data_IF_220645199460
#
_entry.id   IF_220645199460
#
_cell.length_a   1.000
_cell.length_b   1.000
_cell.length_c   1.000
_cell.angle_alpha   90.00
_cell.angle_beta   90.00
_cell.angle_gamma   90.00
#
_symmetry.space_group_name_H-M   'P 1'
#
loop_
_entity.id
_entity.type
_entity.pdbx_description
1 polymer ?
#
# COMPACT_ATOMS: atom_id res chain seq x y z
N UNK A 1 -4.83 -27.94 10.29
CA UNK A 1 -3.64 -27.75 10.08
C UNK A 1 -3.46 -26.43 9.47
N UNK A 2 -3.71 -26.36 8.22
CA UNK A 2 -3.72 -25.16 6.80
C UNK A 2 -4.73 -24.40 6.95
N UNK A 3 -5.80 -24.20 7.91
CA UNK A 3 -6.88 -23.38 7.61
C UNK A 3 -6.91 -22.35 8.73
N UNK A 4 -6.53 -22.83 10.51
CA UNK A 4 -6.06 -21.90 11.10
C UNK A 4 -4.81 -20.87 11.24
N UNK A 5 -4.33 -21.10 9.95
CA UNK A 5 -3.05 -20.29 9.52
C UNK A 5 -3.75 -19.00 9.03
N UNK A 6 -4.81 -19.52 8.27
CA UNK A 6 -5.01 -18.36 6.91
C UNK A 6 -6.68 -18.25 7.68
N UNK A 7 -6.95 -17.43 8.49
CA UNK A 7 -8.15 -16.81 9.50
C UNK A 7 -8.07 -15.40 9.38
N UNK A 8 -9.43 -14.99 9.00
CA UNK A 8 -8.97 -13.55 8.84
C UNK A 8 -10.12 -12.96 9.84
N UNK A 9 -9.39 -11.87 10.58
CA UNK A 9 -10.18 -11.07 11.06
C UNK A 9 -10.67 -10.35 10.77
N UNK A 10 -12.12 -10.66 11.00
CA UNK A 10 -13.46 -9.23 10.27
C UNK A 10 -12.78 -7.81 11.17
N UNK A 11 -12.14 -7.37 12.47
CA UNK A 11 -11.95 -6.64 13.01
C UNK A 11 -10.72 -5.92 12.02
N UNK A 12 -10.28 -6.47 11.24
CA UNK A 12 -8.97 -6.15 10.75
C UNK A 12 -9.26 -5.40 9.43
N UNK A 13 -8.58 -3.85 8.85
CA UNK A 13 -8.83 -3.64 7.95
C UNK A 13 -8.58 -4.63 6.67
N UNK A 14 -9.17 -4.52 5.51
CA UNK A 14 -9.11 -4.86 4.32
C UNK A 14 -7.65 -4.71 3.96
N UNK A 15 -6.94 -3.20 3.48
CA UNK A 15 -5.76 -2.84 3.46
C UNK A 15 -5.14 -2.37 3.87
N UNK A 16 -3.80 -2.56 3.71
CA UNK A 16 -3.04 -1.33 4.42
C UNK A 16 -2.20 -0.41 3.28
N UNK A 17 -2.08 1.04 3.76
CA UNK A 17 -1.74 1.93 2.70
C UNK A 17 -0.60 2.28 3.32
N UNK A 18 0.54 2.08 2.61
CA UNK A 18 2.02 2.19 3.43
C UNK A 18 2.29 3.70 2.39
N UNK A 19 2.30 4.93 3.43
CA UNK A 19 3.29 6.20 2.46
C UNK A 19 4.29 6.96 3.41
N UNK A 20 5.30 6.94 2.40
CA UNK A 20 5.99 8.31 3.20
C UNK A 20 5.50 9.46 3.66
N UNK A 21 5.57 9.69 4.95
CA UNK A 21 5.45 10.77 6.02
C UNK A 21 6.25 12.30 5.54
N UNK A 22 5.69 13.05 5.15
CA UNK A 22 6.63 14.17 5.05
C UNK A 22 6.66 15.19 6.65
N UNK A 23 7.94 15.40 7.46
CA UNK A 23 7.83 15.98 8.43
C UNK A 23 7.83 17.45 8.25
N UNK A 24 6.95 17.97 9.12
CA UNK A 24 6.62 19.54 9.26
C UNK A 24 8.39 19.94 9.61
N UNK A 25 8.39 20.97 8.25
CA UNK A 25 9.52 21.43 8.13
C UNK A 25 9.58 22.56 9.73
N UNK A 26 10.39 22.63 10.05
CA UNK A 26 10.33 23.24 11.25
C UNK A 26 10.31 25.12 11.16
N UNK A 27 10.39 25.65 9.78
CA UNK A 27 10.27 27.08 9.51
C UNK A 27 9.25 27.13 8.40
N UNK A 28 8.31 26.51 8.15
CA UNK A 28 6.89 25.97 7.56
C UNK A 28 5.41 26.59 7.75
N UNK A 29 4.78 27.64 7.57
CA UNK A 29 3.33 27.46 7.81
C UNK A 29 3.04 25.80 7.95
N UNK A 30 2.21 25.35 8.74
CA UNK A 30 1.60 24.03 9.18
C UNK A 30 0.71 23.62 8.20
N UNK A 31 1.35 22.90 6.98
CA UNK A 31 0.53 22.48 6.40
C UNK A 31 0.46 20.73 6.56
N UNK A 32 -0.69 20.61 6.16
CA UNK A 32 -0.98 18.93 6.32
C UNK A 32 -0.69 18.62 4.84
N UNK A 33 0.75 18.25 4.98
CA UNK A 33 1.53 17.51 3.91
C UNK A 33 1.30 15.99 3.73
N UNK A 34 0.10 15.91 4.06
CA UNK A 34 -0.64 14.62 4.28
C UNK A 34 -2.05 14.23 3.28
N UNK A 35 -2.11 15.45 3.13
CA UNK A 35 -3.89 15.56 2.92
C UNK A 35 -4.09 14.73 1.63
N UNK A 36 -3.30 15.09 0.42
CA UNK A 36 -3.31 13.92 -0.75
C UNK A 36 -3.52 12.96 -0.33
N UNK A 37 -2.61 12.07 0.45
CA UNK A 37 -2.72 10.91 0.91
C UNK A 37 -4.62 10.62 1.62
N UNK A 38 -4.84 11.23 2.44
CA UNK A 38 -5.79 11.21 3.05
C UNK A 38 -6.85 11.12 2.56
N UNK A 39 -6.94 12.03 1.47
CA UNK A 39 -7.96 11.85 0.15
C UNK A 39 -8.12 11.24 -0.38
N UNK A 40 -7.16 10.50 -0.92
CA UNK A 40 -7.21 9.38 -1.38
C UNK A 40 -7.24 7.83 -1.17
N UNK A 41 -6.67 8.05 0.55
CA UNK A 41 -7.38 6.85 1.58
C UNK A 41 -8.86 6.61 1.85
N UNK A 42 -9.09 8.05 1.91
CA UNK A 42 -10.94 8.03 1.78
C UNK A 42 -11.77 7.62 0.50
N UNK A 43 -11.27 8.20 -0.87
CA UNK A 43 -11.59 7.61 -2.00
C UNK A 43 -11.41 6.35 -2.18
N UNK A 44 -10.65 5.91 -1.91
CA UNK A 44 -10.07 4.72 -1.95
C UNK A 44 -11.15 3.48 -0.75
N UNK A 45 -11.46 4.13 -0.05
CA UNK A 45 -11.78 3.11 1.20
C UNK A 45 -13.24 2.80 0.80
N UNK A 46 -14.05 4.55 0.58
CA UNK A 46 -15.16 3.94 -0.25
C UNK A 46 -15.43 3.24 -1.16
N UNK A 47 -15.34 3.22 -2.01
CA UNK A 47 -14.78 2.00 -3.29
C UNK A 47 -14.77 0.70 -2.81
N UNK A 48 -13.60 0.25 -2.06
CA UNK A 48 -13.46 -0.69 -1.39
C UNK A 48 -14.75 -1.64 -0.77
N UNK A 49 -15.20 -0.37 0.02
CA UNK A 49 -16.23 -1.01 1.52
C UNK A 49 -17.62 -0.99 0.03
N UNK A 50 -17.88 -0.60 -1.20
CA UNK A 50 -18.77 -0.64 -1.84
C UNK A 50 -18.43 -2.62 -2.82
N UNK A 51 -17.37 -2.45 -3.40
CA UNK A 51 -16.67 -3.24 -4.35
C UNK A 51 -16.98 -4.73 -3.34
N UNK A 52 -16.58 -4.81 -1.37
CA UNK A 52 -16.98 -6.32 -1.29
C UNK A 52 -17.73 -6.21 -0.21
N UNK A 53 -18.70 -4.85 -0.22
CA UNK A 53 -19.92 -5.35 0.95
C UNK A 53 -19.48 -5.47 1.99
N UNK A 54 -18.61 -4.69 2.69
CA UNK A 54 -18.14 -4.27 3.83
C UNK A 54 -19.85 -3.74 5.01
N UNK A 55 -19.94 -4.64 5.59
CA UNK A 55 -21.33 -4.42 6.87
C UNK A 55 -20.62 -3.41 7.79
N UNK A 56 -21.24 -2.54 8.50
CA UNK A 56 -21.01 -2.02 9.48
C UNK A 56 -20.15 -2.02 10.27
N UNK A 57 -19.31 -1.18 10.60
CA UNK A 57 -18.24 -1.37 11.47
C UNK A 57 -16.82 -2.11 11.12
N UNK A 58 -17.39 -2.62 9.61
CA UNK A 58 -15.65 -3.25 9.23
C UNK A 58 -14.80 -1.87 8.38
N UNK A 59 -13.88 -2.07 9.14
CA UNK A 59 -12.78 -0.72 8.11
C UNK A 59 -12.43 -1.36 6.81
N UNK A 60 -12.51 -0.46 5.65
CA UNK A 60 -12.13 -0.97 4.84
C UNK A 60 -10.25 -0.89 4.64
N UNK A 61 -9.80 0.28 4.93
CA UNK A 61 -8.19 0.47 5.16
C UNK A 61 -7.61 1.47 6.47
N UNK A 62 -6.48 1.24 6.50
CA UNK A 62 -5.45 1.51 7.67
C UNK A 62 -4.77 2.37 7.16
N UNK A 63 -4.19 3.54 7.23
CA UNK A 63 -3.46 4.13 6.82
C UNK A 63 -2.59 4.99 8.28
N UNK A 64 -1.44 4.69 8.43
CA UNK A 64 -0.88 5.85 9.53
C UNK A 64 -0.92 6.98 9.71
N UNK A 65 -1.64 7.83 10.73
CA UNK A 65 -1.41 9.29 11.30
C UNK A 65 -1.18 9.56 11.87
N UNK A 66 -0.34 8.60 12.63
CA UNK A 66 0.05 9.39 14.09
C UNK A 66 1.82 8.90 13.88
N UNK A 67 2.16 10.12 14.77
CA UNK A 67 3.47 9.39 15.24
C UNK A 67 4.32 10.89 16.09
N UNK A 68 3.30 11.53 17.28
CA UNK A 68 3.73 12.48 18.21
C UNK A 68 4.68 11.25 18.95
N UNK A 69 4.69 10.39 19.47
CA UNK A 69 5.09 9.82 20.40
C UNK A 69 6.52 8.62 19.63
N UNK A 70 7.48 8.99 19.94
CA UNK A 70 9.14 7.99 19.70
C UNK A 70 8.79 6.81 19.48
N UNK A 71 9.05 5.88 18.50
CA UNK A 71 9.94 4.68 18.26
C UNK A 71 8.99 3.51 18.26
N UNK A 72 8.07 3.47 18.89
CA UNK A 72 6.83 2.00 19.42
C UNK A 72 5.82 2.49 18.01
N UNK A 73 5.76 1.04 17.20
CA UNK A 73 4.37 0.89 16.79
C UNK A 73 3.34 0.64 17.71
N UNK A 74 2.16 1.78 17.45
CA UNK A 74 0.81 1.61 18.06
C UNK A 74 0.44 0.09 18.08
N UNK A 75 -0.19 -0.02 19.04
CA UNK A 75 -1.05 -1.61 18.98
C UNK A 75 -1.88 -1.99 17.75
N UNK A 76 -2.34 -0.89 17.11
CA UNK A 76 -3.36 -0.66 15.83
C UNK A 76 -2.27 -0.65 14.97
N UNK A 77 -1.14 -0.10 14.67
CA UNK A 77 -0.14 -0.45 13.80
C UNK A 77 -0.02 -1.63 13.47
N UNK A 78 0.47 -2.16 14.14
CA UNK A 78 1.00 -3.77 14.56
C UNK A 78 0.24 -5.01 14.33
N UNK A 79 -1.36 -4.32 14.60
CA UNK A 79 -2.99 -5.15 14.34
C UNK A 79 -2.69 -4.95 12.69
N UNK A 80 -2.97 -4.29 12.65
CA UNK A 80 -3.08 -3.72 11.00
C UNK A 80 -1.91 -4.48 9.84
N UNK A 81 -0.68 -4.18 10.45
CA UNK A 81 0.30 -4.39 9.06
C UNK A 81 0.18 -6.01 9.32
N UNK A 82 -0.02 -6.55 10.55
CA UNK A 82 -0.21 -8.09 10.69
C UNK A 82 -1.24 -8.51 10.62
N UNK A 83 -1.98 -7.97 10.26
CA UNK A 83 -3.77 -8.58 9.78
C UNK A 83 -4.05 -8.44 8.68
N UNK A 84 -3.21 -6.74 7.79
CA UNK A 84 -4.19 -6.90 6.61
C UNK A 84 -3.65 -8.13 5.78
N UNK A 85 -5.27 -7.84 4.67
CA UNK A 85 -4.96 -9.14 3.17
C UNK A 85 -4.31 -8.62 2.11
N UNK A 86 -4.12 -7.28 2.25
CA UNK A 86 -3.66 -6.51 0.55
C UNK A 86 -2.61 -5.00 1.35
N UNK A 87 -1.42 -5.43 0.80
CA UNK A 87 -0.39 -4.15 0.89
C UNK A 87 -0.17 -3.02 0.08
N UNK A 88 -0.06 -1.83 -0.09
CA UNK A 88 -0.24 -0.87 -0.74
C UNK A 88 0.69 0.44 -0.76
N UNK A 89 2.04 0.24 -0.97
CA UNK A 89 3.20 0.85 -1.08
C UNK A 89 3.10 1.99 -1.85
N UNK A 90 2.62 3.11 -1.66
CA UNK A 90 2.54 4.23 -2.31
C UNK A 90 4.18 4.90 -2.77
N UNK A 91 4.86 4.34 -4.02
CA UNK A 91 6.20 4.55 -4.41
C UNK A 91 6.25 6.33 -4.43
N UNK A 92 7.15 6.33 -4.08
CA UNK A 92 7.66 7.76 -4.32
C UNK A 92 9.72 7.78 -3.98
N UNK A 93 10.07 9.23 -4.43
CA UNK A 93 11.34 9.35 -3.94
C UNK A 93 11.82 8.91 -2.38
N UNK A 94 10.64 9.54 -1.67
CA UNK A 94 10.52 9.24 0.07
C UNK A 94 10.36 8.31 0.57
N UNK A 95 9.23 7.68 0.00
CA UNK A 95 9.13 5.90 0.40
C UNK A 95 10.55 5.09 0.46
N UNK A 96 10.92 5.02 -0.58
CA UNK A 96 12.34 4.11 -0.82
C UNK A 96 13.66 5.04 0.15
N UNK A 97 13.11 6.53 0.60
CA UNK A 97 14.29 6.33 1.80
C UNK A 97 13.81 6.21 3.11
N UNK A 98 12.67 5.62 3.01
CA UNK A 98 12.21 5.78 4.85
C UNK A 98 11.91 4.53 4.83
N UNK A 99 12.73 4.72 6.53
CA UNK A 99 13.28 3.41 7.02
C UNK A 99 11.89 2.79 7.48
N UNK A 100 11.01 3.15 7.96
CA UNK A 100 9.76 2.79 8.38
C UNK A 100 8.56 2.36 7.62
N UNK A 101 8.88 2.83 6.42
CA UNK A 101 8.44 2.25 5.19
C UNK A 101 8.96 1.41 4.55
N UNK A 102 10.19 0.86 4.65
CA UNK A 102 10.76 -0.82 4.71
C UNK A 102 10.85 -1.42 6.08
N UNK A 103 10.71 -1.24 7.19
CA UNK A 103 10.13 -2.14 8.11
C UNK A 103 8.62 -2.63 7.57
N UNK A 104 7.62 -1.80 7.62
CA UNK A 104 6.50 -1.84 6.79
C UNK A 104 6.23 -3.01 5.82
N UNK A 105 7.06 -2.14 4.92
CA UNK A 105 6.93 -3.39 3.40
C UNK A 105 7.53 -5.16 4.15
N UNK A 106 8.67 -5.32 4.50
CA UNK A 106 9.30 -6.20 5.52
C UNK A 106 8.47 -7.33 6.27
N UNK A 107 7.79 -6.13 7.02
CA UNK A 107 6.91 -7.04 7.84
C UNK A 107 5.37 -7.57 7.19
N UNK A 108 5.10 -7.09 5.82
CA UNK A 108 4.06 -7.84 5.25
C UNK A 108 4.66 -8.95 4.14
N UNK A 109 6.30 -8.70 3.43
CA UNK A 109 6.42 -9.32 2.78
C UNK A 109 7.23 -10.63 3.46
N UNK A 110 7.16 -10.62 4.70
CA UNK A 110 7.80 -11.85 4.97
C UNK A 110 6.09 -12.74 5.27
N UNK A 111 4.96 -12.23 5.52
CA UNK A 111 3.95 -13.22 5.56
C UNK A 111 3.56 -14.39 4.37
N UNK A 112 3.65 -15.23 4.64
CA UNK A 112 2.98 -16.27 3.57
C UNK A 112 1.80 -15.65 2.58
N UNK A 113 1.69 -15.38 1.63
CA UNK A 113 0.81 -15.17 0.63
C UNK A 113 0.14 -16.51 -0.28
N UNK A 114 -0.86 -17.29 -0.02
CA UNK A 114 -1.96 -17.95 -1.08
C UNK A 114 -2.58 -18.06 -1.88
N UNK A 115 -3.40 -18.75 -3.13
CA UNK A 115 -4.30 -18.41 -3.81
C UNK A 115 -5.45 -18.69 -2.54
N UNK A 116 -6.91 -18.28 -2.60
CA UNK A 116 -7.68 -18.53 -1.97
C UNK A 116 -8.06 -20.14 -2.43
N UNK A 117 -8.97 -20.61 -1.99
CA UNK A 117 -9.77 -22.08 -2.58
C UNK A 117 -10.78 -21.34 -3.61
N UNK A 118 -10.19 -22.10 -5.02
CA UNK A 118 -11.56 -21.71 -6.37
C UNK A 118 -11.37 -20.61 -6.64
N UNK A 119 -10.07 -19.76 -6.35
CA UNK A 119 -9.74 -18.45 -6.94
C UNK A 119 -8.53 -19.20 -8.13
N UNK A 120 -8.91 -18.36 -9.07
CA UNK A 120 -7.60 -18.59 -10.35
C UNK A 120 -7.19 -16.66 -10.53
N UNK A 121 -6.13 -16.84 -9.83
CA UNK A 121 -4.84 -15.58 -9.52
C UNK A 121 -4.40 -15.79 -11.38
N UNK A 122 -3.96 -14.32 -11.56
CA UNK A 122 -3.32 -14.34 -12.86
C UNK A 122 -2.01 -14.20 -12.73
N UNK A 123 -1.26 -14.88 -13.08
CA UNK A 123 0.30 -14.98 -13.42
C UNK A 123 0.53 -13.32 -12.61
N UNK A 124 1.48 -13.73 -11.44
CA UNK A 124 2.09 -12.12 -11.09
C UNK A 124 0.99 -11.29 -10.53
N UNK A 125 -0.21 -11.44 -9.92
CA UNK A 125 -1.42 -11.26 -9.41
C UNK A 125 -0.34 -11.45 -7.90
N UNK A 126 -0.20 -10.63 -7.22
CA UNK A 126 -0.42 -10.49 -5.48
C UNK A 126 -1.05 -10.16 -4.47
N UNK A 127 -0.97 -10.32 -3.23
CA UNK A 127 -1.61 -9.15 -2.16
C UNK A 127 -0.63 -7.82 -2.15
N UNK A 128 0.28 -7.39 -2.76
CA UNK A 128 1.13 -6.38 -2.55
C UNK A 128 1.48 -5.49 -3.71
N UNK A 129 0.47 -4.47 -3.52
CA UNK A 129 -0.08 -3.84 -4.94
C UNK A 129 1.05 -2.50 -4.62
N UNK A 130 2.27 -1.86 -5.19
CA UNK A 130 3.28 -0.60 -4.99
C UNK A 130 1.90 -0.18 -6.50
N UNK A 131 2.64 1.41 -5.71
CA UNK A 131 1.43 2.31 -6.38
C UNK A 131 2.58 3.46 -7.06
N UNK A 132 2.29 3.71 -7.84
CA UNK A 132 3.32 5.16 -7.98
C UNK A 132 2.38 6.38 -7.87
N UNK A 133 2.86 7.12 -6.42
CA UNK A 133 2.58 7.96 -5.78
C UNK A 133 3.20 8.80 -6.86
N UNK A 134 4.27 8.87 -6.87
CA UNK A 134 5.16 10.12 -7.74
C UNK A 134 5.59 9.39 -8.71
N UNK A 135 6.43 10.20 -9.81
CA UNK A 135 7.38 9.11 -10.50
C UNK A 135 8.17 8.93 -10.23
N UNK A 136 9.13 7.89 -10.09
CA UNK A 136 10.70 7.89 -9.60
C UNK A 136 11.10 6.49 -11.03
N UNK A 137 12.64 7.56 -11.04
CA UNK A 137 13.44 6.67 -12.41
C UNK A 137 13.67 5.09 -11.56
N UNK A 138 13.07 4.62 -12.59
CA UNK A 138 13.25 2.71 -12.41
C UNK A 138 14.60 1.93 -11.65
N UNK A 139 15.75 2.80 -12.14
CA UNK A 139 17.41 2.90 -12.12
C UNK A 139 17.29 3.30 -10.40
N UNK A 140 16.95 4.09 -9.72
CA UNK A 140 16.38 4.36 -8.34
C UNK A 140 15.57 3.53 -7.48
N UNK A 141 14.69 2.63 -8.07
CA UNK A 141 13.79 2.05 -7.61
C UNK A 141 14.51 0.63 -6.61
N UNK A 142 14.47 -0.21 -5.65
CA UNK A 142 15.22 -1.02 -4.97
C UNK A 142 14.72 -2.32 -5.40
N UNK A 143 15.91 -3.38 -5.59
CA UNK A 143 15.58 -4.70 -6.22
C UNK A 143 14.44 -5.13 -5.90
N UNK A 144 14.35 -5.45 -4.59
CA UNK A 144 12.73 -5.61 -3.56
C UNK A 144 11.58 -5.45 -3.95
N UNK A 145 11.47 -4.07 -4.69
CA UNK A 145 10.55 -3.35 -5.22
C UNK A 145 10.39 -3.69 -6.39
N UNK A 146 11.31 -3.67 -7.22
CA UNK A 146 11.13 -3.81 -9.00
C UNK A 146 11.03 -5.02 -9.24
N UNK A 147 11.05 -6.63 -8.44
CA UNK A 147 10.34 -7.44 -8.42
C UNK A 147 9.12 -7.79 -8.44
N UNK A 148 8.52 -6.51 -7.75
CA UNK A 148 7.01 -6.72 -7.77
C UNK A 148 6.36 -5.78 -9.27
N UNK A 149 5.30 -6.59 -9.56
CA UNK A 149 4.61 -6.01 -10.57
C UNK A 149 3.88 -4.37 -9.89
N UNK A 150 4.44 -3.54 -10.64
CA UNK A 150 3.53 -1.87 -10.16
C UNK A 150 2.45 -2.02 -10.87
N UNK A 151 1.71 -1.54 -10.18
CA UNK A 151 0.20 -0.77 -10.54
C UNK A 151 0.31 -0.40 -11.82
N UNK A 152 -0.94 -0.81 -12.68
CA UNK A 152 -0.65 -0.32 -14.36
C UNK A 152 -2.56 -0.29 -14.71
N UNK A 153 -3.25 0.55 -14.28
CA UNK A 153 -4.79 0.41 -14.39
C UNK A 153 -4.81 -0.08 -15.82
N UNK A 154 -5.84 -0.91 -16.46
CA UNK A 154 -6.04 -1.47 -17.49
C UNK A 154 -7.63 -1.08 -17.89
N UNK A 155 -7.98 -0.72 -19.20
CA UNK A 155 -9.67 -0.73 -19.64
C UNK A 155 -9.97 0.45 -18.87
N UNK A 156 -9.54 1.81 -19.74
CA UNK A 156 -8.98 3.14 -19.43
C UNK A 156 -9.43 3.70 -20.58
N UNK A 157 -10.06 4.97 -21.02
CA UNK A 157 -9.21 5.66 -21.68
C UNK A 157 -7.81 5.77 -22.19
N UNK A 158 -7.54 6.53 -23.71
CA UNK A 158 -6.06 5.88 -24.09
C UNK A 158 -5.06 7.30 -23.45
N UNK A 159 -5.60 8.18 -23.10
CA UNK A 159 -4.75 8.83 -22.89
C UNK A 159 -4.87 8.93 -20.66
N UNK A 160 -5.78 8.39 -20.22
CA UNK A 160 -5.75 8.09 -18.44
C UNK A 160 -4.59 7.47 -18.34
N UNK A 161 -4.24 6.17 -18.79
CA UNK A 161 -2.83 5.22 -18.06
C UNK A 161 -1.77 5.88 -18.60
N UNK A 162 -1.11 6.81 -19.49
CA UNK A 162 -0.30 7.74 -19.75
C UNK A 162 -0.16 8.47 -18.82
N UNK A 163 -1.04 9.33 -18.65
CA UNK A 163 -1.40 10.55 -17.80
C UNK A 163 -0.77 9.96 -16.21
N UNK A 164 -1.71 9.00 -16.08
CA UNK A 164 -0.79 7.88 -14.63
C UNK A 164 0.20 7.73 -14.55
N UNK A 165 0.92 7.49 -15.60
CA UNK A 165 2.42 6.70 -15.29
C UNK A 165 3.36 7.89 -15.38
N UNK A 166 3.00 9.40 -15.96
CA UNK A 166 3.48 10.19 -16.11
C UNK A 166 3.69 11.10 -14.85
N UNK A 167 2.82 10.94 -14.47
CA UNK A 167 2.40 12.27 -13.29
C UNK A 167 2.52 11.47 -12.11
N UNK A 168 2.09 9.87 -11.52
CA UNK A 168 1.57 9.37 -10.40
C UNK A 168 0.58 9.91 -9.92
N UNK A 169 -0.16 9.44 -8.67
CA UNK A 169 -1.46 9.94 -8.18
C UNK A 169 -0.76 11.44 -7.74
N UNK A 170 -0.08 11.84 -7.23
CA UNK A 170 -0.08 12.76 -6.52
C UNK A 170 0.05 14.15 -7.90
N UNK A 171 0.74 13.53 -8.78
CA UNK A 171 0.32 14.65 -9.65
C UNK A 171 -0.97 14.80 -10.08
N UNK A 172 -1.94 13.70 -10.55
CA UNK A 172 -2.70 13.73 -10.70
C UNK A 172 -4.18 14.31 -10.12
N UNK A 173 -3.50 14.50 -8.57
CA UNK A 173 -4.26 15.69 -7.66
C UNK A 173 -3.70 16.72 -7.83
N UNK A 174 -2.64 16.92 -8.15
CA UNK A 174 -1.85 18.23 -8.39
C UNK A 174 -2.30 19.23 -9.67
N UNK A 175 -2.90 18.85 -10.64
CA UNK A 175 -3.60 19.10 -11.89
C UNK A 175 -5.02 19.19 -11.51
N UNK A 176 -5.82 19.31 -10.35
CA UNK A 176 -6.78 19.94 -9.81
C UNK A 176 -8.11 19.46 -10.70
N UNK A 177 -8.38 20.28 -11.10
CA UNK A 177 -9.76 20.01 -12.15
C UNK A 177 -9.23 19.24 -13.41
N UNK A 178 -8.37 19.56 -13.86
CA UNK A 178 -7.57 18.81 -15.31
C UNK A 178 -7.04 17.69 -15.01
N UNK A 179 -6.76 16.76 -13.56
CA UNK A 179 -6.02 15.72 -13.55
C UNK A 179 -7.67 14.86 -12.65
N UNK A 180 -8.96 15.46 -12.53
CA UNK A 180 -10.02 14.74 -11.53
C UNK A 180 -10.59 13.31 -12.31
N UNK A 181 -10.60 13.64 -13.64
CA UNK A 181 -11.18 12.20 -14.19
C UNK A 181 -10.12 10.91 -14.18
N UNK A 182 -9.02 11.47 -14.94
CA UNK A 182 -8.09 10.45 -14.89
C UNK A 182 -7.60 10.35 -13.00
N UNK A 183 -7.48 10.98 -12.19
CA UNK A 183 -7.64 10.50 -10.81
C UNK A 183 -8.84 9.69 -10.12
N UNK A 184 -10.21 9.94 -10.56
CA UNK A 184 -11.28 9.60 -10.49
C UNK A 184 -11.27 8.05 -10.58
N UNK A 185 -10.80 7.58 -12.18
CA UNK A 185 -10.76 6.49 -13.04
C UNK A 185 -9.71 5.28 -12.78
N UNK A 186 -8.14 6.03 -11.82
CA UNK A 186 -7.16 5.65 -11.30
C UNK A 186 -7.33 4.50 -9.89
N UNK A 187 -8.16 5.59 -9.67
CA UNK A 187 -8.69 5.04 -8.19
C UNK A 187 -9.67 4.12 -7.84
N UNK A 188 -10.66 4.19 -8.97
CA UNK A 188 -11.63 3.02 -9.12
C UNK A 188 -11.25 1.61 -9.58
N UNK A 189 -9.72 1.81 -10.71
CA UNK A 189 -9.49 0.57 -10.72
C UNK A 189 -8.52 -0.20 -10.02
N UNK A 190 -7.95 1.00 -9.31
CA UNK A 190 -7.05 0.31 -7.64
C UNK A 190 -7.87 0.24 -7.08
N UNK A 191 -9.11 0.16 -6.57
CA UNK A 191 -10.12 0.06 -5.54
C UNK A 191 -10.86 -1.50 -6.13
N UNK A 192 -10.55 -1.87 -8.16
CA UNK A 192 -11.17 -2.98 -8.04
C UNK A 192 -9.79 -4.40 -7.99
N UNK A 193 -8.31 -3.54 -8.08
CA UNK A 193 -7.44 -4.57 -7.62
C UNK A 193 -7.06 -5.06 -6.52
N UNK A 194 -7.61 -4.45 -5.58
CA UNK A 194 -7.75 -4.28 -4.23
C UNK A 194 -8.69 -5.61 -3.55
N UNK A 195 -9.81 -5.07 -4.13
CA UNK A 195 -11.08 -5.98 -3.97
C UNK A 195 -10.66 -7.65 -4.97
N UNK A 196 -10.04 -7.53 -5.92
CA UNK A 196 -9.62 -8.76 -6.58
C UNK A 196 -8.54 -9.45 -5.94
N UNK A 197 -7.50 -8.45 -5.34
CA UNK A 197 -5.87 -9.09 -4.18
C UNK A 197 -6.90 -9.53 -3.18
N UNK A 198 -7.80 -9.77 -2.95
CA UNK A 198 -8.69 -10.14 -1.12
C UNK A 198 -9.06 -11.06 -1.60
N UNK A 199 -9.89 -11.30 -2.52
CA UNK A 199 -10.76 -12.32 -3.06
C UNK A 199 -10.07 -13.51 -3.79
N UNK A 200 -9.03 -13.20 -4.24
CA UNK A 200 -8.39 -14.10 -4.76
C UNK A 200 -6.71 -15.03 -3.95
N UNK A 201 -6.60 -14.16 -2.67
CA UNK A 201 -5.31 -14.45 -2.13
C UNK A 201 -5.58 -14.21 -0.70
N UNK A 202 -5.11 -15.36 0.35
CA UNK A 202 -4.73 -15.46 1.76
C UNK A 202 -3.25 -14.42 2.31
N UNK A 203 -3.31 -13.88 3.25
CA UNK A 203 -2.52 -13.47 3.63
C UNK A 203 -2.02 -14.02 5.08
N UNK A 204 -1.28 -14.94 5.26
CA UNK A 204 -0.93 -15.53 6.79
C UNK A 204 -1.12 -14.39 7.94
N UNK A 205 -1.66 -14.34 8.55
CA UNK A 205 -1.59 -13.06 10.26
C UNK A 205 -0.34 -13.77 10.78
N UNK A 206 0.14 -12.33 10.89
CA UNK A 206 1.45 -12.63 11.88
C UNK A 206 1.75 -11.54 12.31
N UNK A 207 1.67 -10.84 13.45
CA UNK A 207 1.78 -9.22 13.67
C UNK A 207 3.40 -9.56 14.52
N UNK A 208 4.44 -8.32 14.08
CA UNK A 208 5.90 -8.21 14.36
C UNK A 208 5.92 -8.11 15.90
N UNK A 209 6.47 -9.26 16.51
CA UNK A 209 6.37 -9.00 17.73
C UNK A 209 8.22 -7.83 18.50
N UNK A 210 8.34 -7.52 17.38
CA UNK A 210 9.71 -6.89 17.41
C UNK A 210 10.11 -6.12 16.04
N UNK A 211 9.24 -4.54 16.64
CA UNK A 211 10.84 -3.98 15.08
C UNK A 211 11.58 -4.16 14.46
N UNK A 212 12.70 -4.29 15.88
CA UNK A 212 14.29 -3.96 15.47
C UNK A 212 14.32 -5.62 14.50
N UNK A 213 13.74 -6.40 14.78
CA UNK A 213 13.65 -7.66 13.60
C UNK A 213 13.46 -7.42 12.29
N UNK A 214 12.56 -6.28 11.59
CA UNK A 214 12.27 -5.70 10.75
C UNK A 214 13.25 -4.73 9.75
N UNK A 215 13.73 -5.22 8.79
CA UNK A 215 14.67 -4.45 7.65
C UNK A 215 14.29 -3.04 7.41
N UNK A 216 14.91 -2.12 8.11
CA UNK A 216 14.62 -1.14 7.97
C UNK A 216 15.36 -0.08 7.07
N UNK A 217 15.45 -1.03 5.83
CA UNK A 217 16.11 -0.30 4.42
C UNK A 217 15.56 -1.58 3.64
N UNK A 218 15.33 -1.14 2.18
CA UNK A 218 14.62 -1.57 1.41
C UNK A 218 15.92 -2.69 0.30
N UNK A 219 17.11 -1.91 0.13
CA UNK A 219 18.33 -3.21 -0.28
C UNK A 219 18.44 -4.41 0.62
N UNK A 220 18.39 -5.07 -0.12
CA UNK A 220 19.10 -6.45 0.34
C UNK A 220 20.17 -5.95 1.15
N UNK A 221 20.65 -6.51 2.19
CA UNK A 221 22.29 -6.39 2.69
C UNK A 221 22.88 -7.54 1.23
N UNK A 222 23.89 -6.84 0.41
CA UNK A 222 24.84 -7.87 -0.15
C UNK A 222 25.06 -8.58 0.22
N UNK A 223 24.92 -10.25 -0.06
CA UNK A 223 25.87 -11.32 0.21
C UNK A 223 27.20 -10.68 -0.36
N UNK A 224 28.24 -10.30 0.73
CA UNK A 224 29.46 -10.29 -0.12
C UNK A 224 29.69 -11.98 -0.17
N UNK A 225 29.91 -11.95 -1.90
CA UNK A 225 30.48 -12.94 -2.36
C UNK A 225 32.23 -13.11 -2.00
N UNK A 226 32.15 -13.71 -0.64
CA UNK A 226 33.91 -13.96 -0.86
C UNK A 226 33.98 -15.14 -1.83
#
# INVERSE_FOLDING_TARGET
>A
MAEEQFWEDESAPVFFLSYARTRNRVAAPPRDTNQKVFQLFVDLSDHVVELLGLGPGRTAGFMDRMLDGGQLWTDDLAFAAGHCQVFIPLISPQYLRSQWCAREWDAFTRRRAVPRPDAEPSAGETSVIPVNWSVVDRRQVPDVVSRRQMFAPTRLPSDIAPQYHDEGIYGLLSLGRNGKDAYDAVVWRLAQRIARAYRTHWVEAAVPSDLRQLRDRFEEDGHDLV
#
